data_IF_502187831283
#
_entry.id   IF_502187831283
#
_cell.length_a   1.000
_cell.length_b   1.000
_cell.length_c   1.000
_cell.angle_alpha   90.00
_cell.angle_beta   90.00
_cell.angle_gamma   90.00
#
_symmetry.space_group_name_H-M   'P 1'
#
loop_
_entity.id
_entity.type
_entity.pdbx_description
1 polymer ?
#
# COMPACT_ATOMS: atom_id res chain seq x y z
N UNK A 1 28.75 11.81 18.90
CA UNK A 1 28.60 12.58 17.93
C UNK A 1 27.56 11.87 17.24
N UNK A 2 26.13 12.64 16.81
CA UNK A 2 25.26 12.40 16.55
C UNK A 2 25.75 12.02 14.58
N UNK A 3 25.31 10.99 14.02
CA UNK A 3 25.32 10.99 12.63
C UNK A 3 24.05 11.84 11.62
N UNK A 4 24.17 13.15 11.31
CA UNK A 4 23.15 13.82 10.91
C UNK A 4 22.45 12.79 9.46
N UNK A 5 21.46 12.13 9.04
CA UNK A 5 21.06 10.80 8.15
C UNK A 5 19.90 12.22 7.18
N UNK A 6 19.75 13.33 7.51
CA UNK A 6 18.91 14.41 7.07
C UNK A 6 19.65 14.84 5.03
N UNK A 7 20.78 14.97 5.62
CA UNK A 7 20.98 15.19 4.17
C UNK A 7 22.06 14.12 3.59
N UNK A 8 21.94 13.11 4.21
CA UNK A 8 22.31 11.49 3.63
C UNK A 8 21.35 11.47 2.73
N UNK A 9 20.06 11.30 3.14
CA UNK A 9 18.44 11.13 2.47
C UNK A 9 17.96 11.69 1.73
N UNK A 10 18.46 13.09 1.95
CA UNK A 10 17.84 13.81 0.84
C UNK A 10 18.68 14.12 -0.59
N UNK A 11 20.41 14.15 -0.54
CA UNK A 11 20.89 13.43 -1.77
C UNK A 11 20.69 12.51 -2.59
N UNK A 12 19.67 11.58 -1.88
CA UNK A 12 19.92 10.46 -2.63
C UNK A 12 18.54 10.08 -3.40
N UNK A 13 17.13 11.12 -3.09
CA UNK A 13 16.00 11.18 -3.18
C UNK A 13 15.57 12.79 -3.95
N UNK A 14 16.68 13.67 -4.25
CA UNK A 14 16.31 14.79 -4.50
C UNK A 14 16.26 15.02 -5.63
N UNK A 15 16.25 14.26 -6.72
CA UNK A 15 15.18 13.68 -8.11
C UNK A 15 14.20 12.74 -7.89
N UNK A 16 13.33 13.22 -8.76
CA UNK A 16 11.90 11.99 -9.11
C UNK A 16 12.81 11.12 -10.27
N UNK A 17 12.67 10.00 -10.30
CA UNK A 17 13.53 8.99 -10.68
C UNK A 17 12.49 9.49 -12.50
N UNK A 18 12.83 8.64 -13.55
CA UNK A 18 12.52 9.01 -14.67
C UNK A 18 11.05 7.73 -14.60
N UNK A 19 10.26 8.30 -15.49
CA UNK A 19 8.46 7.68 -15.37
C UNK A 19 9.00 6.79 -16.08
N UNK A 20 8.41 5.52 -15.37
CA UNK A 20 8.59 4.08 -15.81
C UNK A 20 6.80 3.77 -16.61
N UNK A 21 7.90 2.98 -18.06
CA UNK A 21 6.36 2.67 -19.15
C UNK A 21 6.14 1.46 -18.33
N UNK A 22 4.88 1.29 -19.21
CA UNK A 22 4.25 -0.01 -18.72
C UNK A 22 4.81 -1.28 -19.18
N UNK A 23 5.28 -1.10 -20.51
CA UNK A 23 6.13 -2.76 -21.28
C UNK A 23 7.76 -3.05 -20.07
N UNK A 24 8.13 -1.68 -19.36
CA UNK A 24 8.78 -2.34 -18.63
C UNK A 24 8.49 -2.80 -16.91
N UNK A 25 7.17 -2.96 -16.59
CA UNK A 25 6.69 -3.36 -15.46
C UNK A 25 6.68 -5.07 -15.73
N UNK A 26 6.22 -5.40 -14.71
CA UNK A 26 5.90 -6.99 -14.35
C UNK A 26 4.86 -7.29 -14.01
N UNK A 27 3.80 -7.81 -14.13
CA UNK A 27 2.35 -8.63 -13.53
C UNK A 27 2.65 -8.34 -12.29
N UNK A 28 1.44 -7.90 -11.69
CA UNK A 28 1.33 -8.16 -10.34
C UNK A 28 0.52 -9.80 -9.75
N UNK A 29 1.22 -10.12 -8.84
CA UNK A 29 0.96 -11.10 -8.53
C UNK A 29 0.06 -11.26 -6.81
N UNK A 30 -0.65 -11.70 -6.16
CA UNK A 30 -1.16 -11.59 -4.93
C UNK A 30 0.24 -12.48 -4.11
N UNK A 31 0.73 -11.84 -2.90
CA UNK A 31 1.84 -12.51 -2.20
C UNK A 31 1.03 -13.77 -1.50
N UNK A 32 -0.47 -13.64 -1.12
CA UNK A 32 -0.53 -14.89 -0.35
C UNK A 32 -2.54 -14.89 -1.11
N UNK A 33 -2.72 -16.03 -1.19
CA UNK A 33 -4.54 -16.13 -1.80
C UNK A 33 -5.16 -15.32 -0.98
N UNK A 34 -6.35 -14.70 -1.96
CA UNK A 34 -7.22 -13.52 -1.18
C UNK A 34 -8.11 -14.86 0.02
N UNK A 35 -8.16 -13.84 0.92
CA UNK A 35 -9.06 -13.82 1.53
C UNK A 35 -10.73 -14.05 1.40
N UNK A 36 -11.21 -15.19 1.34
CA UNK A 36 -12.80 -15.51 0.72
C UNK A 36 -13.83 -14.20 1.48
N UNK A 37 -13.28 -13.70 2.99
CA UNK A 37 -14.20 -13.51 3.47
C UNK A 37 -13.98 -11.56 2.97
N UNK A 38 -12.57 -11.21 2.68
CA UNK A 38 -12.65 -9.87 2.24
C UNK A 38 -13.99 -8.72 1.42
N UNK A 39 -14.74 -9.68 1.03
CA UNK A 39 -15.94 -8.87 -0.01
C UNK A 39 -17.18 -9.31 1.00
N UNK A 40 -17.33 -9.81 1.96
CA UNK A 40 -18.44 -10.49 2.79
C UNK A 40 -19.05 -9.30 3.65
N UNK A 41 -18.34 -7.77 3.50
CA UNK A 41 -19.27 -6.92 4.19
C UNK A 41 -20.44 -7.09 3.95
N UNK A 42 -21.23 -7.38 5.23
CA UNK A 42 -22.76 -6.75 5.40
C UNK A 42 -22.93 -5.43 6.35
N UNK A 43 -23.61 -4.48 6.15
CA UNK A 43 -24.16 -3.68 6.58
C UNK A 43 -25.43 -3.50 7.21
N UNK A 44 -26.14 -4.46 7.13
CA UNK A 44 -27.38 -4.99 8.03
C UNK A 44 -26.82 -6.01 9.38
N UNK A 45 -25.83 -6.43 9.80
CA UNK A 45 -25.36 -7.22 10.46
C UNK A 45 -25.15 -5.60 11.66
N UNK A 46 -24.43 -4.75 11.14
CA UNK A 46 -24.16 -4.07 12.41
C UNK A 46 -25.48 -3.51 12.55
N UNK A 47 -26.58 -3.13 11.73
CA UNK A 47 -27.83 -1.96 12.00
C UNK A 47 -28.56 -3.14 12.88
N UNK A 48 -28.63 -4.50 12.77
CA UNK A 48 -29.27 -5.88 13.74
C UNK A 48 -28.83 -5.77 15.09
N UNK A 49 -27.04 -5.48 15.33
CA UNK A 49 -26.47 -6.13 16.80
C UNK A 49 -26.70 -4.69 17.65
N UNK A 50 -26.37 -3.28 17.13
CA UNK A 50 -26.15 -2.47 17.60
C UNK A 50 -27.30 -1.42 17.32
N UNK A 51 -28.20 -1.28 16.48
CA UNK A 51 -29.50 -0.18 16.48
C UNK A 51 -30.66 -0.67 17.00
N UNK A 52 -31.08 -2.18 17.51
CA UNK A 52 -31.81 -2.22 18.21
C UNK A 52 -32.75 -2.05 19.59
#
# INVERSE_FOLDING_TARGET
>A
MAVDHTGVRSARFARLPERIRLEDTVEERPATAPDPARWAYDADEWLVRYCA
#
